data_IF_362838383119
#
_entry.id   IF_362838383119
#
_cell.length_a   1.000
_cell.length_b   1.000
_cell.length_c   1.000
_cell.angle_alpha   90.00
_cell.angle_beta   90.00
_cell.angle_gamma   90.00
#
_symmetry.space_group_name_H-M   'P 1'
#
loop_
_entity.id
_entity.type
_entity.pdbx_description
1 polymer ?
#
# COMPACT_ATOMS: atom_id res chain seq x y z
N UNK A 1 -8.85 17.48 -23.34
CA UNK A 1 -8.30 16.31 -22.30
C UNK A 1 -8.69 16.44 -20.91
N UNK A 2 -9.22 15.43 -20.56
CA UNK A 2 -9.63 15.49 -18.90
C UNK A 2 -8.55 15.90 -18.26
N UNK A 3 -8.14 16.30 -17.21
CA UNK A 3 -6.89 16.49 -16.18
C UNK A 3 -6.95 15.35 -15.56
N UNK A 4 -5.75 14.70 -15.41
CA UNK A 4 -4.94 13.26 -14.26
C UNK A 4 -5.77 13.70 -13.44
N UNK A 5 -6.57 13.05 -12.50
CA UNK A 5 -6.97 12.96 -10.99
C UNK A 5 -5.66 12.06 -10.11
N UNK A 6 -4.98 12.83 -9.39
CA UNK A 6 -4.22 12.22 -8.78
C UNK A 6 -5.02 12.06 -7.40
N UNK A 7 -4.94 10.36 -6.30
CA UNK A 7 -5.14 10.51 -5.37
C UNK A 7 -4.79 11.49 -4.46
N UNK A 8 -5.55 11.91 -3.26
CA UNK A 8 -5.22 13.27 -2.30
C UNK A 8 -3.83 12.65 -1.53
N UNK A 9 -4.06 11.32 -1.04
CA UNK A 9 -2.56 11.20 -0.34
C UNK A 9 -1.94 9.51 -1.12
N UNK A 10 -0.72 10.43 -1.36
CA UNK A 10 0.19 9.07 -2.41
C UNK A 10 1.28 8.25 -1.53
N UNK A 11 1.87 7.46 -1.86
CA UNK A 11 3.28 6.83 -1.91
C UNK A 11 3.57 6.90 -3.30
N UNK A 12 5.01 7.32 -3.34
CA UNK A 12 5.95 7.63 -4.40
C UNK A 12 6.62 6.58 -5.21
N UNK A 13 6.75 5.30 -5.20
CA UNK A 13 7.66 4.06 -5.91
C UNK A 13 8.66 4.48 -6.95
N UNK A 14 9.51 4.55 -7.03
CA UNK A 14 10.82 4.40 -8.82
C UNK A 14 10.40 3.07 -8.97
N UNK A 15 10.31 3.02 -10.42
CA UNK A 15 10.61 2.16 -10.78
C UNK A 15 12.12 1.73 -11.54
N UNK A 16 12.59 2.63 -11.12
CA UNK A 16 14.24 2.78 -11.07
C UNK A 16 15.02 1.14 -9.91
N UNK A 17 14.46 1.58 -8.82
CA UNK A 17 15.57 0.93 -7.79
C UNK A 17 13.99 -0.11 -7.21
N UNK A 18 12.94 0.16 -7.31
CA UNK A 18 11.59 -0.52 -6.21
C UNK A 18 11.51 0.10 -4.77
N UNK A 19 11.96 1.15 -4.74
CA UNK A 19 11.54 2.41 -2.74
C UNK A 19 10.70 2.80 -3.22
N UNK A 20 10.40 3.19 -2.05
CA UNK A 20 9.66 4.27 -2.24
C UNK A 20 10.22 5.73 -1.50
N UNK A 21 9.80 6.78 -2.50
CA UNK A 21 10.17 7.94 -1.98
C UNK A 21 9.99 8.54 -0.38
N UNK A 22 10.87 9.02 0.07
CA UNK A 22 10.60 9.34 2.03
C UNK A 22 11.24 10.49 2.07
N UNK A 23 10.80 11.11 3.10
CA UNK A 23 11.47 12.43 3.70
C UNK A 23 12.84 12.01 4.80
N UNK A 24 14.15 12.47 4.54
CA UNK A 24 15.07 12.04 4.82
C UNK A 24 15.13 13.09 5.95
N UNK A 25 15.82 12.27 7.63
CA UNK A 25 15.51 12.85 8.75
C UNK A 25 17.27 12.75 9.23
N UNK A 26 17.43 11.73 8.69
CA UNK A 26 18.38 11.33 9.46
C UNK A 26 20.12 11.75 9.07
N UNK A 27 20.27 12.25 8.01
CA UNK A 27 21.68 12.71 7.57
C UNK A 27 21.43 13.83 7.88
N UNK A 28 22.52 15.10 8.91
CA UNK A 28 22.29 16.42 9.17
C UNK A 28 22.44 16.93 7.78
N UNK A 29 23.42 17.31 6.89
CA UNK A 29 23.28 17.33 5.59
C UNK A 29 22.64 17.46 4.73
N UNK A 30 21.58 16.55 4.44
CA UNK A 30 21.09 15.99 3.47
C UNK A 30 18.84 15.87 4.38
N UNK A 31 18.85 16.53 5.37
CA UNK A 31 17.91 16.74 5.81
C UNK A 31 17.12 17.07 5.22
N UNK A 32 15.83 16.89 4.94
CA UNK A 32 14.87 17.65 4.12
C UNK A 32 14.69 17.48 3.06
N UNK A 33 15.75 16.78 1.91
CA UNK A 33 15.48 15.87 0.85
C UNK A 33 14.99 14.70 1.04
N UNK A 34 14.42 14.43 0.14
CA UNK A 34 13.76 13.39 -0.52
C UNK A 34 14.34 12.13 -1.01
N UNK A 35 14.78 10.76 -0.58
CA UNK A 35 15.30 9.96 -0.93
C UNK A 35 14.56 8.53 -1.25
N UNK A 36 14.56 8.16 -2.20
CA UNK A 36 14.18 6.54 -2.87
C UNK A 36 14.55 5.32 -1.81
N UNK A 37 14.28 5.43 -0.62
CA UNK A 37 15.18 4.38 0.02
C UNK A 37 13.62 3.97 1.22
N UNK A 38 12.67 4.12 1.10
CA UNK A 38 11.39 3.64 1.81
C UNK A 38 11.33 1.88 1.03
N UNK A 39 11.44 1.05 2.05
CA UNK A 39 11.00 -0.31 1.93
C UNK A 39 9.99 -0.47 1.76
N UNK A 40 9.13 -0.15 2.27
CA UNK A 40 7.70 -0.35 2.71
C UNK A 40 6.84 0.85 2.56
N UNK A 41 5.44 0.34 1.45
CA UNK A 41 5.00 1.47 1.80
C UNK A 41 3.97 2.28 2.76
N UNK A 42 4.14 1.40 3.98
CA UNK A 42 4.29 1.78 5.31
C UNK A 42 5.30 2.47 6.04
N UNK A 43 6.28 2.95 5.37
CA UNK A 43 7.02 3.59 5.90
C UNK A 43 6.73 4.86 6.17
N UNK A 44 7.06 5.20 7.61
CA UNK A 44 5.69 6.57 8.04
C UNK A 44 6.39 8.18 7.67
N UNK A 45 7.42 8.09 6.89
CA UNK A 45 8.40 9.07 5.75
C UNK A 45 7.89 9.24 4.39
N UNK A 46 6.81 8.26 4.18
CA UNK A 46 6.64 7.83 2.44
C UNK A 46 5.51 8.57 1.85
N UNK A 47 4.27 8.81 2.62
CA UNK A 47 3.06 9.47 2.52
C UNK A 47 3.58 10.73 2.19
N UNK A 48 2.89 11.29 1.31
CA UNK A 48 2.44 12.83 0.31
C UNK A 48 0.98 13.12 0.23
N UNK A 49 0.40 14.64 0.42
CA UNK A 49 -0.53 15.31 -0.12
C UNK A 49 -0.53 15.28 -0.65
N UNK A 50 -1.68 15.23 -1.98
CA UNK A 50 -1.56 15.98 -3.13
C UNK A 50 -2.47 17.07 -3.20
N UNK A 51 -2.43 18.52 -3.59
CA UNK A 51 -3.08 19.36 -3.54
C UNK A 51 -3.23 20.24 -4.95
N UNK A 52 -4.45 20.29 -4.90
CA UNK A 52 -4.71 20.81 -6.76
C UNK A 52 -4.69 22.37 -6.65
N UNK A 53 -3.70 22.89 -7.66
CA UNK A 53 -3.12 24.51 -7.91
C UNK A 53 -4.53 24.76 -7.76
N UNK A 54 -4.57 26.42 -7.29
CA UNK A 54 -5.61 27.39 -7.28
C UNK A 54 -6.07 27.82 -8.41
N UNK A 55 -4.81 28.13 -9.06
CA UNK A 55 -5.23 29.10 -10.26
C UNK A 55 -4.98 28.12 -11.99
N UNK A 56 -4.17 26.97 -11.40
CA UNK A 56 -3.56 26.23 -13.01
C UNK A 56 -3.72 24.94 -13.18
N UNK A 57 -5.35 24.87 -14.22
CA UNK A 57 -5.97 23.24 -13.82
C UNK A 57 -5.16 22.08 -14.55
N UNK A 58 -4.81 21.05 -13.88
CA UNK A 58 -3.95 20.28 -13.89
C UNK A 58 -2.69 20.19 -13.41
N UNK A 59 -2.58 21.29 -12.57
CA UNK A 59 -1.34 21.25 -12.01
C UNK A 59 -1.72 21.00 -10.58
N UNK A 60 -0.70 20.65 -9.98
CA UNK A 60 -0.28 19.81 -8.48
C UNK A 60 0.58 20.50 -6.95
N UNK A 61 -0.01 20.75 -5.95
CA UNK A 61 1.08 20.88 -5.11
C UNK A 61 1.98 19.80 -4.67
N UNK A 62 2.50 19.19 -4.33
CA UNK A 62 2.83 17.84 -3.35
C UNK A 62 3.56 18.23 -1.92
N UNK A 63 3.23 18.17 -0.74
CA UNK A 63 2.90 18.21 0.78
C UNK A 63 3.78 16.87 1.21
N UNK A 64 4.77 16.93 2.22
CA UNK A 64 5.04 15.58 2.80
C UNK A 64 4.31 15.83 3.72
N UNK A 65 3.30 14.25 4.00
CA UNK A 65 2.48 14.19 5.38
C UNK A 65 3.10 14.29 6.94
N UNK A 66 4.61 14.35 6.80
CA UNK A 66 5.27 13.79 8.29
C UNK A 66 5.42 15.39 8.46
N UNK A 67 6.25 16.18 7.90
CA UNK A 67 6.52 17.74 7.41
C UNK A 67 5.64 18.86 7.67
N UNK A 68 4.33 17.99 6.89
CA UNK A 68 3.05 19.36 6.39
C UNK A 68 3.69 19.96 5.78
N UNK A 69 4.73 20.43 5.08
CA UNK A 69 5.55 21.02 4.35
C UNK A 69 5.35 20.94 3.04
N UNK A 70 5.25 21.82 1.95
CA UNK A 70 5.22 21.99 0.46
C UNK A 70 7.06 21.35 -0.47
N UNK A 71 6.63 20.64 -1.27
CA UNK A 71 7.96 19.99 -2.12
C UNK A 71 8.24 21.35 -2.77
N UNK A 72 9.55 21.51 -2.38
CA UNK A 72 10.54 22.61 -3.14
C UNK A 72 11.58 22.50 -3.79
N UNK A 73 12.17 23.64 -4.79
CA UNK A 73 13.52 23.71 -4.38
C UNK A 73 14.59 23.66 -3.81
N UNK A 74 15.83 23.11 -3.34
CA UNK A 74 16.29 23.54 -2.26
C UNK A 74 17.45 24.74 -1.99
N UNK A 75 17.44 25.15 -3.23
CA UNK A 75 17.77 26.35 -3.57
C UNK A 75 17.65 27.21 -4.72
N UNK A 76 17.74 29.25 -4.87
CA UNK A 76 18.09 29.26 -6.03
C UNK A 76 19.17 28.72 -7.30
N UNK A 77 19.62 28.02 -6.31
CA UNK A 77 21.20 27.19 -6.78
C UNK A 77 20.99 25.60 -7.21
N UNK A 78 19.63 25.39 -6.25
CA UNK A 78 19.85 23.71 -6.42
C UNK A 78 18.88 22.94 -6.98
N UNK A 79 18.84 21.98 -7.46
CA UNK A 79 17.62 21.24 -8.71
C UNK A 79 17.34 19.99 -7.66
N UNK A 80 17.86 20.06 -6.56
CA UNK A 80 17.60 19.13 -5.58
C UNK A 80 16.26 19.15 -4.84
N UNK A 81 14.88 18.45 -4.44
CA UNK A 81 13.65 18.98 -3.98
C UNK A 81 13.48 18.51 -2.35
N UNK A 82 13.24 19.38 -1.65
CA UNK A 82 13.20 19.40 -0.72
C UNK A 82 11.62 19.45 0.05
N UNK A 83 11.12 18.91 1.05
CA UNK A 83 9.83 18.96 1.72
C UNK A 83 9.71 20.13 2.72
N UNK A 84 10.16 21.35 2.69
CA UNK A 84 10.45 22.11 3.41
C UNK A 84 9.67 24.00 3.26
N UNK A 85 9.24 24.16 1.87
CA UNK A 85 7.90 24.84 1.75
C UNK A 85 7.05 25.21 3.01
N UNK A 86 6.85 26.39 3.70
CA UNK A 86 5.56 26.16 4.35
C UNK A 86 4.01 26.36 4.03
N UNK A 87 4.50 27.22 2.93
CA UNK A 87 2.88 27.99 1.75
C UNK A 87 3.20 27.30 0.45
N UNK A 88 2.23 27.19 -0.34
CA UNK A 88 2.43 26.60 -1.91
C UNK A 88 2.44 28.35 -2.67
N UNK A 89 3.73 27.81 -3.55
CA UNK A 89 4.13 28.95 -4.15
C UNK A 89 3.75 28.98 -6.11
N UNK A 90 2.63 29.66 -6.15
CA UNK A 90 2.03 29.09 -8.07
C UNK A 90 2.61 30.14 -9.05
N UNK A 91 3.78 31.31 -8.69
CA UNK A 91 4.10 31.63 -9.43
C UNK A 91 5.45 31.19 -10.02
N UNK A 92 5.13 30.70 -11.33
CA UNK A 92 6.02 29.76 -12.43
C UNK A 92 7.26 29.95 -12.93
N UNK A 93 7.78 31.79 -12.64
CA UNK A 93 8.99 32.24 -12.10
C UNK A 93 10.01 32.39 -10.87
N UNK A 94 9.06 32.23 -10.26
CA UNK A 94 9.90 31.68 -8.85
C UNK A 94 10.43 30.62 -8.76
N UNK A 95 11.74 30.69 -8.17
CA UNK A 95 12.70 29.33 -7.75
C UNK A 95 11.93 28.99 -6.52
N UNK A 96 11.34 29.41 -5.63
CA UNK A 96 10.19 28.51 -5.00
C UNK A 96 8.72 28.38 -5.20
N UNK A 97 8.63 28.39 -6.31
CA UNK A 97 7.55 27.56 -7.35
C UNK A 97 7.29 26.34 -7.12
N UNK A 98 6.11 25.73 -5.94
CA UNK A 98 6.00 24.65 -5.75
C UNK A 98 5.04 23.82 -6.22
N UNK A 99 5.15 24.31 -7.41
CA UNK A 99 4.20 23.49 -8.47
C UNK A 99 4.58 22.37 -9.56
N UNK A 100 4.11 21.08 -9.78
CA UNK A 100 4.41 20.08 -10.37
C UNK A 100 3.37 19.62 -11.30
N UNK A 101 3.76 19.30 -12.75
CA UNK A 101 2.77 18.73 -13.58
C UNK A 101 2.84 17.38 -13.55
N UNK A 102 1.75 16.40 -13.51
CA UNK A 102 1.99 14.80 -13.27
C UNK A 102 2.20 14.40 -15.08
N UNK A 103 2.67 13.67 -15.42
CA UNK A 103 2.48 13.59 -16.72
C UNK A 103 1.92 11.44 -16.54
N UNK A 104 0.84 11.43 -16.98
CA UNK A 104 0.41 9.60 -17.17
C UNK A 104 1.74 8.86 -18.62
N UNK A 105 2.34 7.95 -17.74
CA UNK A 105 2.97 7.41 -19.18
C UNK A 105 2.84 5.81 -18.98
N UNK A 106 1.76 5.23 -18.09
CA UNK A 106 0.92 4.07 -18.24
C UNK A 106 -0.13 3.69 -17.30
N UNK A 107 -1.32 3.49 -17.41
CA UNK A 107 -2.13 3.20 -16.65
C UNK A 107 -2.33 1.07 -16.67
N UNK A 108 -2.12 0.65 -15.82
CA UNK A 108 -2.55 -0.95 -16.02
C UNK A 108 -3.08 -1.59 -14.56
N UNK A 109 -4.08 -2.48 -14.35
CA UNK A 109 -4.10 -2.65 -13.45
C UNK A 109 -4.58 -2.31 -12.08
N UNK A 110 -4.96 -0.90 -12.01
CA UNK A 110 -5.13 -0.06 -11.15
C UNK A 110 -4.08 0.66 -10.86
N UNK A 111 -3.05 0.65 -11.41
CA UNK A 111 -1.46 1.26 -10.90
C UNK A 111 -1.34 2.15 -12.18
N UNK A 112 -0.76 3.43 -11.48
CA UNK A 112 -1.07 4.01 -12.42
C UNK A 112 0.75 4.81 -12.16
N UNK A 113 1.75 5.08 -13.38
CA UNK A 113 3.10 5.12 -14.05
C UNK A 113 2.98 6.25 -14.64
N UNK A 114 3.57 7.36 -13.09
CA UNK A 114 3.67 8.86 -13.83
C UNK A 114 5.09 9.34 -13.65
N UNK A 115 5.34 10.59 -14.88
CA UNK A 115 6.54 11.38 -14.65
C UNK A 115 5.59 12.90 -13.70
N UNK A 116 6.48 13.14 -13.14
CA UNK A 116 6.47 14.41 -12.53
C UNK A 116 7.54 15.91 -12.98
N UNK A 117 6.71 16.73 -13.54
CA UNK A 117 7.89 17.99 -14.21
C UNK A 117 7.52 18.85 -13.38
N UNK A 118 8.99 19.86 -12.64
CA UNK A 118 8.95 20.58 -11.79
C UNK A 118 8.34 21.85 -12.49
N UNK A 119 7.45 22.72 -12.56
CA UNK A 119 7.07 23.52 -13.68
C UNK A 119 8.26 24.69 -13.76
N UNK A 120 8.22 25.31 -12.91
CA UNK A 120 9.24 26.31 -12.44
C UNK A 120 10.57 26.54 -13.56
N UNK A 121 11.20 24.91 -13.58
CA UNK A 121 12.16 24.41 -14.15
C UNK A 121 12.05 23.54 -15.78
N UNK A 122 10.84 23.34 -15.68
CA UNK A 122 10.42 22.63 -17.38
C UNK A 122 11.60 21.39 -16.94
N UNK A 123 11.49 20.43 -15.73
CA UNK A 123 12.56 19.94 -15.68
C UNK A 123 11.57 18.69 -15.01
N UNK A 124 11.58 17.11 -15.56
CA UNK A 124 11.22 16.15 -15.13
C UNK A 124 12.10 15.71 -13.58
N UNK A 125 11.43 15.46 -12.53
CA UNK A 125 11.76 14.95 -11.28
C UNK A 125 12.24 13.76 -11.40
N UNK A 126 13.20 12.71 -10.98
CA UNK A 126 13.81 11.74 -11.38
C UNK A 126 14.64 11.15 -9.93
N UNK A 127 14.61 9.89 -9.56
CA UNK A 127 15.79 9.85 -8.88
C UNK A 127 17.49 10.04 -9.41
N UNK A 128 18.39 10.61 -8.45
CA UNK A 128 19.32 11.04 -9.03
C UNK A 128 20.64 10.17 -9.11
N UNK A 129 21.21 9.28 -9.96
CA UNK A 129 22.34 8.60 -9.49
C UNK A 129 23.82 9.06 -9.08
N UNK A 130 23.93 9.92 -8.22
CA UNK A 130 24.95 10.33 -7.07
C UNK A 130 25.64 9.72 -6.36
N UNK A 131 26.81 9.53 -5.78
CA UNK A 131 27.48 8.69 -4.40
C UNK A 131 26.76 10.07 -2.98
N UNK A 132 27.11 9.61 -2.24
CA UNK A 132 27.12 9.43 -1.20
C UNK A 132 27.33 10.84 -0.78
N UNK A 133 26.81 12.03 -0.03
CA UNK A 133 25.46 11.75 0.72
C UNK A 133 23.83 11.96 -0.26
N UNK A 134 23.89 12.42 -1.62
CA UNK A 134 22.78 12.68 -1.92
C UNK A 134 22.44 11.44 -2.95
N UNK A 135 22.54 10.08 -2.47
CA UNK A 135 22.34 9.27 -3.31
C UNK A 135 20.52 9.34 -3.31
N UNK A 136 20.09 8.46 -4.98
CA UNK A 136 18.74 8.58 -5.26
C UNK A 136 17.86 9.48 -4.39
N UNK A 137 18.14 10.49 -4.80
CA UNK A 137 17.89 11.86 -3.54
C UNK A 137 16.65 12.55 -4.67
N UNK A 138 15.64 12.94 -4.82
CA UNK A 138 14.40 13.65 -5.76
C UNK A 138 15.57 14.73 -6.59
N UNK A 139 15.68 14.74 -7.27
CA UNK A 139 16.40 16.05 -7.77
C UNK A 139 15.46 16.35 -9.70
N UNK A 140 14.94 17.90 -9.78
CA UNK A 140 14.84 18.59 -10.89
C UNK A 140 15.41 18.12 -12.24
N UNK A 141 15.63 16.75 -12.77
CA UNK A 141 17.07 16.34 -13.71
C UNK A 141 17.03 17.73 -15.07
N UNK A 142 16.13 17.25 -16.11
CA UNK A 142 15.84 17.67 -17.60
C UNK A 142 14.98 17.73 -18.07
N UNK A 143 14.96 18.94 -19.41
CA UNK A 143 13.75 18.82 -20.19
C UNK A 143 13.37 17.44 -20.98
N UNK A 144 14.08 16.48 -20.87
CA UNK A 144 13.72 15.49 -21.34
C UNK A 144 13.91 14.43 -20.54
N UNK A 145 12.83 13.40 -20.93
CA UNK A 145 12.91 11.87 -20.05
C UNK A 145 13.90 11.51 -20.02
N UNK A 146 13.95 10.20 -18.98
CA UNK A 146 15.56 9.71 -18.83
C UNK A 146 15.23 8.44 -19.40
N UNK A 147 16.26 8.36 -20.14
CA UNK A 147 16.11 7.07 -20.81
C UNK A 147 16.13 5.58 -20.30
N UNK A 148 16.89 5.59 -18.53
CA UNK A 148 16.79 4.30 -17.72
C UNK A 148 15.61 4.60 -16.72
N UNK A 149 14.53 5.50 -17.27
CA UNK A 149 13.27 5.60 -16.56
C UNK A 149 13.85 5.96 -14.84
N UNK A 150 14.48 6.51 -14.79
CA UNK A 150 14.82 7.09 -13.53
C UNK A 150 13.72 8.57 -13.18
N UNK A 151 13.06 9.00 -13.73
CA UNK A 151 12.06 9.97 -14.16
C UNK A 151 10.76 9.15 -13.80
N UNK A 152 10.25 8.17 -13.71
CA UNK A 152 9.31 7.24 -14.08
C UNK A 152 8.48 6.63 -12.45
N UNK A 153 7.61 7.12 -12.02
CA UNK A 153 7.30 6.57 -10.62
C UNK A 153 6.05 5.99 -10.64
N UNK A 154 5.59 4.69 -10.06
CA UNK A 154 4.09 3.96 -9.77
C UNK A 154 3.57 4.81 -8.39
N UNK A 155 2.61 5.51 -8.70
CA UNK A 155 1.79 5.95 -7.96
C UNK A 155 0.75 4.67 -7.59
N UNK A 156 0.98 4.81 -5.88
CA UNK A 156 -0.17 3.97 -5.01
C UNK A 156 -0.91 4.84 -3.92
N UNK A 157 -2.33 4.61 -4.55
CA UNK A 157 -3.37 5.58 -3.21
C UNK A 157 -3.37 4.96 -1.87
N UNK A 158 -2.85 5.90 -1.16
CA UNK A 158 -2.46 5.87 0.24
C UNK A 158 -3.39 4.78 1.19
N UNK A 159 -4.76 5.52 0.49
CA UNK A 159 -6.23 5.01 0.99
C UNK A 159 -6.67 4.13 1.42
N UNK A 160 -6.35 3.27 -0.65
CA UNK A 160 -7.00 2.28 -1.17
C UNK A 160 -6.04 0.90 -0.50
N UNK A 161 -5.04 1.38 -0.21
CA UNK A 161 -4.48 0.21 0.64
C UNK A 161 -5.02 -0.19 2.10
N UNK A 162 -5.74 0.43 2.28
CA UNK A 162 -6.93 -0.21 3.60
C UNK A 162 -8.45 -0.32 3.31
N UNK A 163 -8.63 -0.45 2.22
CA UNK A 163 -9.07 -0.84 1.51
C UNK A 163 -9.38 -2.27 0.74
N UNK A 164 -10.04 -3.35 0.92
CA UNK A 164 -10.38 -4.59 0.48
C UNK A 164 -11.01 -4.93 -0.25
N UNK A 165 -10.95 -5.81 -1.75
CA UNK A 165 -11.71 -6.06 -2.19
C UNK A 165 -13.01 -6.57 -1.95
N UNK A 166 -14.31 -6.53 -2.44
CA UNK A 166 -15.68 -7.45 -1.61
C UNK A 166 -15.16 -8.93 -1.59
N UNK A 167 -14.71 -9.58 -2.84
CA UNK A 167 -14.76 -10.64 -3.00
C UNK A 167 -12.95 -10.89 -3.50
N UNK A 168 -12.65 -12.23 -2.67
CA UNK A 168 -11.19 -12.10 -2.55
C UNK A 168 -10.51 -13.89 -2.49
N UNK A 169 -9.58 -14.48 -3.12
CA UNK A 169 -8.55 -15.31 -2.62
C UNK A 169 -7.62 -14.38 -1.30
N UNK A 170 -7.30 -15.79 -0.56
CA UNK A 170 -6.00 -15.57 0.16
C UNK A 170 -5.11 -16.69 -0.11
N UNK A 171 -3.60 -15.94 -0.85
CA UNK A 171 -2.22 -16.76 -0.32
C UNK A 171 -1.50 -16.64 0.46
N UNK A 172 -0.86 -17.82 0.84
CA UNK A 172 -0.14 -17.87 2.25
C UNK A 172 1.39 -17.70 1.18
N UNK A 173 2.43 -17.47 1.87
CA UNK A 173 3.68 -17.37 1.55
C UNK A 173 4.48 -18.39 0.37
N UNK A 174 3.89 -19.75 0.71
CA UNK A 174 4.57 -20.61 -0.11
C UNK A 174 3.38 -20.78 -1.42
N UNK A 175 2.39 -20.00 -1.72
CA UNK A 175 2.23 -19.99 -3.14
C UNK A 175 0.66 -20.76 -3.51
N UNK A 176 0.54 -21.55 -2.52
CA UNK A 176 -1.41 -21.76 -2.60
C UNK A 176 -2.10 -20.87 -2.11
N UNK A 177 -3.52 -21.52 -2.44
CA UNK A 177 -4.76 -20.20 -1.82
C UNK A 177 -5.24 -21.05 -0.83
N UNK A 178 -5.83 -20.49 0.05
CA UNK A 178 -6.40 -20.82 1.03
C UNK A 178 -8.24 -21.15 0.35
N UNK A 179 -8.58 -22.25 0.64
CA UNK A 179 -9.66 -22.58 0.18
C UNK A 179 -10.94 -23.40 1.70
N UNK A 180 -11.89 -23.64 1.40
CA UNK A 180 -12.65 -24.22 2.04
C UNK A 180 -12.36 -26.22 1.98
N UNK A 181 -12.05 -26.47 3.03
CA UNK A 181 -12.05 -28.07 3.20
C UNK A 181 -13.05 -28.72 4.45
N UNK A 182 -12.46 -30.30 4.47
CA UNK A 182 -13.45 -31.17 5.39
C UNK A 182 -12.48 -31.65 6.24
N UNK A 183 -12.02 -31.21 7.43
CA UNK A 183 -11.16 -31.79 8.62
C UNK A 183 -11.83 -32.31 9.61
N UNK A 184 -11.75 -33.76 9.97
CA UNK A 184 -12.74 -34.40 11.08
C UNK A 184 -14.47 -33.73 10.85
N UNK A 185 -14.46 -33.59 9.88
CA UNK A 185 -15.93 -33.25 9.58
C UNK A 185 -16.15 -31.66 10.29
N UNK A 186 -15.86 -31.29 10.29
CA UNK A 186 -15.75 -30.07 10.03
C UNK A 186 -15.30 -29.07 9.04
N UNK A 187 -15.58 -27.55 8.85
CA UNK A 187 -15.61 -27.40 7.50
C UNK A 187 -14.44 -25.46 7.93
N UNK A 188 -13.28 -26.67 7.70
CA UNK A 188 -11.79 -25.88 8.05
C UNK A 188 -11.21 -25.04 6.81
N UNK A 189 -10.26 -24.59 6.68
CA UNK A 189 -9.76 -23.88 5.86
C UNK A 189 -8.32 -24.35 5.42
N UNK A 190 -8.24 -24.54 3.93
CA UNK A 190 -6.53 -24.90 4.14
C UNK A 190 -5.54 -24.43 2.90
N UNK A 191 -4.08 -24.26 3.11
CA UNK A 191 -3.95 -23.61 1.88
C UNK A 191 -3.54 -24.67 0.43
N UNK A 192 -4.44 -25.17 0.24
CA UNK A 192 -4.01 -26.52 -0.86
C UNK A 192 -4.05 -26.14 -2.06
N UNK A 193 -4.95 -25.02 -2.53
CA UNK A 193 -5.42 -24.68 -3.96
C UNK A 193 -4.31 -23.74 -4.62
N UNK A 194 -4.17 -24.12 -6.36
CA UNK A 194 -3.56 -23.58 -6.86
C UNK A 194 -4.01 -22.20 -8.00
N UNK A 195 -5.29 -22.21 -8.23
CA UNK A 195 -6.16 -21.78 -9.33
C UNK A 195 -7.34 -20.59 -8.27
N UNK A 196 -6.97 -19.38 -8.48
CA UNK A 196 -7.75 -18.66 -8.10
C UNK A 196 -8.76 -18.25 -8.11
N UNK A 197 -9.52 -19.06 -8.80
CA UNK A 197 -10.79 -19.14 -9.90
C UNK A 197 -11.78 -20.24 -9.14
N UNK A 198 -10.70 -20.99 -8.30
CA UNK A 198 -11.93 -22.13 -7.56
C UNK A 198 -12.51 -21.91 -6.82
N UNK A 199 -14.07 -22.33 -6.62
CA UNK A 199 -15.41 -21.57 -5.99
C UNK A 199 -14.97 -21.89 -4.42
N UNK A 200 -13.86 -22.55 -3.91
CA UNK A 200 -13.74 -23.48 -2.71
C UNK A 200 -12.83 -22.23 -2.06
N UNK A 201 -11.79 -21.48 -2.87
CA UNK A 201 -11.06 -20.32 -2.47
C UNK A 201 -11.48 -19.09 -2.26
N UNK A 202 -12.94 -18.47 -3.04
CA UNK A 202 -13.28 -17.32 -2.57
C UNK A 202 -14.14 -17.18 -1.40
N UNK A 203 -13.52 -16.16 -0.74
CA UNK A 203 -13.95 -15.66 0.28
C UNK A 203 -14.41 -13.87 -0.04
N UNK A 204 -15.70 -13.43 1.09
CA UNK A 204 -16.03 -12.24 1.17
C UNK A 204 -15.35 -11.74 2.16
N UNK A 205 -14.95 -10.28 2.36
CA UNK A 205 -14.75 -9.41 2.92
C UNK A 205 -15.46 -8.73 3.18
N UNK A 206 -16.11 -8.11 4.65
CA UNK A 206 -17.03 -7.16 5.12
C UNK A 206 -16.48 -6.67 6.18
N UNK A 207 -16.49 -5.18 5.87
CA UNK A 207 -15.97 -4.44 6.73
C UNK A 207 -16.98 -3.72 7.61
N UNK A 208 -16.56 -3.68 9.21
CA UNK A 208 -17.44 -3.10 10.10
C UNK A 208 -16.84 -1.35 10.24
N UNK A 209 -17.38 -0.60 11.14
CA UNK A 209 -17.51 0.92 11.01
C UNK A 209 -16.01 0.94 12.08
N UNK A 210 -15.72 -0.02 12.85
CA UNK A 210 -14.56 0.17 13.59
C UNK A 210 -12.85 -0.08 12.76
N UNK A 211 -13.14 -0.41 11.84
CA UNK A 211 -12.23 -0.95 11.18
C UNK A 211 -11.69 -2.66 10.80
N UNK A 212 -12.59 -3.19 11.80
CA UNK A 212 -12.50 -4.45 12.01
C UNK A 212 -13.08 -5.41 11.10
N UNK A 213 -12.86 -6.17 10.36
CA UNK A 213 -13.94 -7.06 9.37
C UNK A 213 -14.41 -8.23 9.57
N UNK A 214 -15.31 -9.03 8.61
CA UNK A 214 -15.49 -10.08 8.95
C UNK A 214 -15.56 -10.48 7.99
N UNK A 215 -14.85 -12.02 7.35
CA UNK A 215 -14.97 -12.66 6.40
C UNK A 215 -15.65 -13.90 6.67
N UNK A 216 -16.50 -14.08 5.10
CA UNK A 216 -17.34 -15.56 4.69
C UNK A 216 -17.19 -16.27 3.55
N UNK A 217 -17.14 -17.32 3.81
CA UNK A 217 -16.57 -18.53 2.93
C UNK A 217 -18.12 -18.66 1.78
N UNK A 218 -17.76 -17.94 0.65
CA UNK A 218 -18.92 -17.50 -0.37
C UNK A 218 -19.12 -19.40 -0.74
N UNK A 219 -18.19 -20.64 -0.67
CA UNK A 219 -19.29 -21.97 -0.76
C UNK A 219 -20.03 -22.54 0.00
N UNK A 220 -19.97 -21.61 1.12
CA UNK A 220 -20.91 -22.43 2.04
C UNK A 220 -21.73 -21.00 2.81
N UNK A 221 -21.57 -20.15 2.48
CA UNK A 221 -22.41 -18.94 3.17
C UNK A 221 -21.90 -18.35 4.77
N UNK A 222 -20.72 -19.15 5.40
CA UNK A 222 -21.05 -18.66 6.94
C UNK A 222 -19.27 -18.38 7.03
N UNK A 223 -19.75 -17.71 8.07
CA UNK A 223 -18.52 -16.84 8.70
C UNK A 223 -17.24 -17.48 9.26
N UNK A 224 -16.00 -16.67 8.98
CA UNK A 224 -15.04 -17.23 10.01
C UNK A 224 -14.94 -17.16 11.45
N UNK A 225 -14.76 -18.52 11.96
CA UNK A 225 -14.77 -17.90 13.30
C UNK A 225 -13.53 -18.61 13.89
N UNK A 226 -12.80 -18.35 15.41
CA UNK A 226 -12.14 -19.01 16.05
C UNK A 226 -13.08 -20.18 16.71
N UNK A 227 -12.06 -21.45 16.47
CA UNK A 227 -13.22 -22.81 17.23
C UNK A 227 -11.84 -23.29 18.43
N UNK A 228 -12.45 -24.70 18.51
CA UNK A 228 -11.15 -25.21 19.91
C UNK A 228 -10.03 -25.48 18.98
N UNK A 229 -8.80 -25.35 20.10
CA UNK A 229 -7.66 -25.53 19.40
C UNK A 229 -7.12 -24.14 18.75
N UNK A 230 -7.51 -23.25 18.55
CA UNK A 230 -7.46 -21.82 17.48
C UNK A 230 -7.35 -22.17 16.40
N UNK A 231 -8.51 -23.13 16.06
CA UNK A 231 -8.46 -23.34 14.52
C UNK A 231 -9.10 -22.26 13.83
N UNK A 232 -9.54 -21.83 12.70
CA UNK A 232 -10.37 -20.91 11.88
C UNK A 232 -11.13 -22.10 11.06
N UNK A 233 -12.55 -21.57 11.79
CA UNK A 233 -13.39 -22.77 11.01
C UNK A 233 -14.73 -21.41 10.29
N UNK A 234 -15.25 -22.26 9.21
CA UNK A 234 -16.36 -21.32 8.31
C UNK A 234 -17.78 -22.01 8.48
N UNK A 235 -17.85 -21.60 9.31
CA UNK A 235 -19.39 -22.97 10.09
C UNK A 235 -20.33 -21.21 10.89
N UNK A 236 -19.81 -20.34 11.15
CA UNK A 236 -20.49 -19.34 11.99
C UNK A 236 -21.75 -19.10 11.40
N UNK A 237 -22.63 -18.46 11.82
CA UNK A 237 -23.95 -17.51 11.44
C UNK A 237 -23.50 -16.48 11.56
N UNK A 238 -23.93 -15.03 11.00
CA UNK A 238 -23.88 -13.91 11.14
C UNK A 238 -23.53 -13.02 12.48
N UNK A 239 -22.11 -13.10 12.16
CA UNK A 239 -22.02 -12.26 14.23
C UNK A 239 -22.26 -10.66 14.20
N UNK A 240 -22.76 -10.08 13.02
CA UNK A 240 -22.72 -9.20 13.05
C UNK A 240 -23.80 -8.35 13.60
N UNK A 241 -23.27 -7.07 14.80
CA UNK A 241 -24.88 -6.81 15.54
C UNK A 241 -24.57 -6.93 16.66
N UNK A 242 -24.01 -8.82 16.86
CA UNK A 242 -24.15 -9.20 18.18
C UNK A 242 -23.06 -8.79 19.48
N UNK A 243 -22.50 -7.73 19.20
CA UNK A 243 -21.15 -7.19 20.22
C UNK A 243 -20.14 -7.72 20.51
N UNK A 244 -20.48 -9.20 20.37
CA UNK A 244 -19.32 -10.10 20.71
C UNK A 244 -18.27 -10.10 19.48
N UNK A 245 -17.17 -10.57 20.06
CA UNK A 245 -16.10 -10.49 19.28
C UNK A 245 -15.82 -11.51 18.19
N UNK A 246 -16.71 -12.63 18.30
CA UNK A 246 -16.49 -14.05 17.53
C UNK A 246 -16.59 -13.40 16.24
N UNK A 247 -16.01 -13.78 15.31
CA UNK A 247 -15.46 -14.23 13.60
C UNK A 247 -15.24 -12.52 13.14
N UNK A 248 -15.00 -11.61 14.45
CA UNK A 248 -13.97 -10.50 14.00
C UNK A 248 -12.56 -10.66 13.76
N UNK A 249 -12.26 -9.94 12.86
CA UNK A 249 -10.94 -9.63 12.52
C UNK A 249 -10.40 -8.29 12.42
N UNK A 250 -9.00 -7.96 12.97
CA UNK A 250 -8.05 -6.59 12.59
C UNK A 250 -7.42 -6.84 11.49
N UNK A 251 -7.26 -6.25 10.16
CA UNK A 251 -6.55 -6.26 9.35
C UNK A 251 -5.24 -5.26 9.58
N UNK A 252 -3.73 -6.09 9.55
CA UNK A 252 -2.90 -5.64 10.12
C UNK A 252 -2.07 -5.24 8.61
N UNK A 253 -2.28 -4.07 7.65
CA UNK A 253 -1.43 -4.22 6.33
C UNK A 253 -0.40 -3.95 6.28
N UNK A 254 0.67 -4.77 5.70
CA UNK A 254 1.94 -5.23 5.74
C UNK A 254 2.92 -4.40 4.56
N UNK A 255 2.02 -4.07 3.13
CA UNK A 255 2.36 -3.50 2.23
C UNK A 255 0.95 -3.72 1.02
N UNK A 256 1.43 -3.62 -0.27
CA UNK A 256 0.57 -3.66 -0.86
C UNK A 256 -0.19 -5.29 -1.10
N UNK A 257 -1.52 -5.05 -0.86
CA UNK A 257 -2.27 -6.35 -1.24
C UNK A 257 -1.67 -7.30 -0.07
N UNK A 258 -0.87 -6.97 1.32
CA UNK A 258 -0.69 -7.80 2.14
C UNK A 258 -0.97 -7.71 3.20
N UNK A 259 -1.12 -8.65 3.88
CA UNK A 259 -1.87 -8.20 5.16
C UNK A 259 -1.67 -9.44 6.18
N UNK A 260 -1.61 -9.29 7.97
CA UNK A 260 -1.63 -9.94 9.16
C UNK A 260 -3.52 -9.99 9.05
N UNK A 261 -3.93 -10.50 9.30
CA UNK A 261 -5.62 -11.05 10.15
C UNK A 261 -5.06 -10.96 11.95
N UNK A 262 -5.73 -10.36 12.71
CA UNK A 262 -5.40 -10.17 14.15
C UNK A 262 -7.29 -10.74 14.22
N UNK A 263 -7.34 -12.09 15.01
CA UNK A 263 -8.01 -12.57 15.87
C UNK A 263 -8.93 -11.88 16.55
N UNK A 264 -10.12 -11.27 17.17
CA UNK A 264 -10.19 -10.61 17.96
C UNK A 264 -10.57 -10.70 19.22
N UNK A 265 -11.26 -12.06 19.38
CA UNK A 265 -11.23 -12.89 20.72
C UNK A 265 -10.35 -13.49 21.47
N UNK A 266 -9.43 -13.91 21.09
CA UNK A 266 -7.70 -14.20 21.66
C UNK A 266 -6.99 -13.25 21.28
N UNK A 267 -6.80 -12.34 20.45
CA UNK A 267 -6.05 -11.80 19.79
C UNK A 267 -4.64 -11.75 19.21
N UNK A 268 -4.92 -12.48 18.70
CA UNK A 268 -3.60 -13.68 18.00
C UNK A 268 -3.38 -13.68 16.77
N UNK A 269 -2.17 -13.45 15.93
CA UNK A 269 -2.94 -13.16 14.09
C UNK A 269 -3.09 -14.96 13.99
N UNK A 270 -3.46 -15.03 12.54
CA UNK A 270 -3.94 -16.14 11.50
C UNK A 270 -2.82 -16.22 10.87
N UNK A 271 -2.34 -17.77 11.04
CA UNK A 271 -1.90 -18.36 10.44
C UNK A 271 -1.86 -19.50 9.51
N UNK A 272 -1.23 -20.02 8.49
CA UNK A 272 -0.61 -21.13 8.53
C UNK A 272 -0.43 -22.04 9.22
N UNK A 273 -0.87 -23.24 9.67
CA UNK A 273 -0.24 -24.05 10.89
C UNK A 273 -0.33 -25.50 10.31
N UNK A 274 1.33 -26.47 10.27
CA UNK A 274 0.96 -27.58 10.76
C UNK A 274 1.64 -28.17 11.69
N UNK A 275 0.60 -28.85 12.54
CA UNK A 275 0.57 -29.44 13.58
C UNK A 275 -0.03 -30.77 13.70
N UNK A 276 0.38 -31.84 14.69
CA UNK A 276 -0.47 -32.76 14.69
C UNK A 276 -0.96 -33.60 13.63
N UNK A 277 0.12 -33.89 12.17
CA UNK A 277 -1.15 -34.66 11.30
C UNK A 277 -1.96 -33.56 10.52
N UNK A 278 -2.18 -32.22 10.87
CA UNK A 278 -3.03 -31.56 10.59
C UNK A 278 -2.54 -30.76 9.65
N UNK A 279 -1.88 -30.51 8.30
CA UNK A 279 -1.21 -29.60 7.27
C UNK A 279 -1.78 -28.62 6.54
N UNK A 280 -1.40 -27.44 7.02
CA UNK A 280 -1.61 -26.38 5.89
C UNK A 280 -2.88 -25.79 5.82
N UNK A 281 -3.52 -26.05 7.38
CA UNK A 281 -4.57 -25.57 7.66
C UNK A 281 -4.37 -23.85 8.65
N UNK A 282 -5.95 -23.41 8.70
CA UNK A 282 -5.74 -21.95 9.13
C UNK A 282 -6.11 -21.78 10.57
N UNK A 283 -5.48 -21.17 11.39
CA UNK A 283 -5.36 -21.26 13.01
C UNK A 283 -4.83 -20.17 13.56
N UNK A 284 -5.75 -19.51 14.31
CA UNK A 284 -5.18 -18.05 15.35
C UNK A 284 -3.61 -18.60 16.09
N UNK A 285 -3.02 -18.57 16.22
CA UNK A 285 -1.71 -19.15 16.66
C UNK A 285 -0.48 -18.48 16.59
N UNK A 286 -0.40 -17.61 16.30
CA UNK A 286 0.61 -16.74 16.34
C UNK A 286 0.74 -15.14 17.00
N UNK A 287 1.58 -14.80 18.06
CA UNK A 287 1.50 -14.01 19.10
C UNK A 287 1.81 -12.03 17.95
N UNK A 288 2.44 -12.80 17.69
CA UNK A 288 3.67 -12.18 16.51
C UNK A 288 2.97 -12.08 14.84
N UNK A 289 3.16 -11.44 13.81
CA UNK A 289 3.57 -11.97 12.21
C UNK A 289 4.80 -12.07 12.16
N UNK A 290 4.46 -13.30 11.88
CA UNK A 290 5.52 -14.38 11.26
C UNK A 290 5.22 -14.63 9.40
N UNK A 291 6.25 -14.77 9.36
CA UNK A 291 6.13 -15.86 7.54
C UNK A 291 4.55 -16.78 7.31
N UNK A 292 4.23 -17.11 8.04
CA UNK A 292 3.16 -18.17 8.09
C UNK A 292 1.71 -16.85 8.07
N UNK A 293 1.95 -16.15 9.05
CA UNK A 293 0.72 -15.07 8.91
C UNK A 293 0.71 -13.73 8.25
N UNK A 294 1.54 -14.23 6.83
CA UNK A 294 1.41 -13.06 5.71
C UNK A 294 0.22 -13.21 4.76
N UNK A 295 -0.88 -13.04 4.53
CA UNK A 295 -1.45 -13.15 3.74
C UNK A 295 -1.68 -12.30 2.03
N UNK A 296 -1.39 -12.46 1.43
CA UNK A 296 -1.67 -12.32 -0.13
C UNK A 296 -3.05 -11.92 -0.20
N UNK A 297 -3.94 -11.06 -0.29
CA UNK A 297 -4.92 -10.58 -0.51
C UNK A 297 -5.02 -10.69 -2.16
N UNK A 298 -5.90 -11.58 -3.32
CA UNK A 298 -5.85 -11.59 -4.66
C UNK A 298 -7.72 -10.81 -4.75
N UNK A 299 -8.14 -10.10 -5.49
CA UNK A 299 -9.22 -9.52 -6.00
C UNK A 299 -9.44 -10.69 -7.41
N UNK A 300 -10.64 -11.18 -6.83
CA UNK A 300 -11.29 -12.49 -7.80
C UNK A 300 -12.21 -11.88 -9.13
N UNK A 301 -12.17 -10.47 -8.74
CA UNK A 301 -13.06 -10.11 -9.88
C UNK A 301 -12.65 -9.07 -11.55
N UNK A 302 -11.10 -9.10 -11.07
CA UNK A 302 -10.55 -8.60 -11.55
C UNK A 302 -9.16 -9.92 -12.55
#
# INVERSE_FOLDING_TARGET
MAALALPSSVCLKSVYNEKYLRYKYDDARTRGLLQFAGETVMDPYAQFEVEKAKTWDGLVHLKSRYTNKYLVRWSPNHYWITASAYNADEDQGSWTCTLFKPILVEESDGTQKLRLLHVQLGHYACLWRIGAPFESCLFAGSKDPDKDSCDVFTIVDWVSIFRFPKRVAFKGEYGLFLGADVYNNQPSLRFAFSDPQDPKVVQQIIPAPDGTIFIKSELNGKFWRRAENDWILADAEDPRGTGKAVGMFRPSVLGTNVVGLLEMERTTFVKRLTAAGVENFLSAGAENIDTDSRLQVIDVDK
#
